data_IF_229954484503
#
_entry.id   IF_229954484503
#
_cell.length_a   1.000
_cell.length_b   1.000
_cell.length_c   1.000
_cell.angle_alpha   90.00
_cell.angle_beta   90.00
_cell.angle_gamma   90.00
#
_symmetry.space_group_name_H-M   'P 1'
#
loop_
_entity.id
_entity.type
_entity.pdbx_description
1 polymer ?
#
# COMPACT_ATOMS: atom_id res chain seq x y z
N UNK A 1 -43.70 -3.40 4.38
CA UNK A 1 -43.64 -2.36 4.92
C UNK A 1 -42.03 -1.61 6.25
N UNK A 2 -41.62 -0.85 5.70
CA UNK A 2 -40.28 -0.70 6.47
C UNK A 2 -40.27 -1.03 7.56
N UNK A 3 -41.43 -1.02 8.50
CA UNK A 3 -41.49 -1.51 9.91
C UNK A 3 -41.63 -3.50 10.13
N UNK A 4 -41.74 -3.79 8.49
CA UNK A 4 -41.68 -4.76 9.03
C UNK A 4 -40.35 -5.84 8.65
N UNK A 5 -39.49 -4.96 7.43
CA UNK A 5 -38.19 -5.31 7.01
C UNK A 5 -37.25 -5.01 8.36
N UNK A 6 -37.17 -3.51 9.16
CA UNK A 6 -36.89 -3.61 10.57
C UNK A 6 -36.56 -4.22 11.49
N UNK A 7 -37.86 -5.28 11.76
CA UNK A 7 -37.84 -6.12 12.88
C UNK A 7 -37.46 -7.44 12.07
N UNK A 8 -37.31 -7.80 10.84
CA UNK A 8 -36.32 -9.01 10.07
C UNK A 8 -35.18 -9.30 9.90
N UNK A 9 -34.69 -8.09 9.89
CA UNK A 9 -33.36 -7.70 9.76
C UNK A 9 -32.58 -7.06 11.39
N UNK A 10 -33.39 -7.22 12.14
CA UNK A 10 -33.07 -6.66 13.84
C UNK A 10 -32.25 -5.32 13.71
N UNK A 11 -32.88 -4.26 12.68
CA UNK A 11 -32.29 -3.07 12.60
C UNK A 11 -33.58 -2.00 12.70
N UNK A 12 -32.84 -1.20 13.87
CA UNK A 12 -33.98 0.49 14.10
C UNK A 12 -34.64 0.71 12.81
N UNK A 13 -36.25 0.74 13.16
CA UNK A 13 -37.03 1.73 11.77
C UNK A 13 -36.14 3.13 11.60
N UNK A 14 -36.29 3.67 12.22
CA UNK A 14 -35.38 5.50 12.06
C UNK A 14 -34.34 4.73 11.19
N UNK A 15 -33.50 3.89 10.87
CA UNK A 15 -32.30 3.53 10.30
C UNK A 15 -32.76 3.27 8.78
N UNK A 16 -33.67 2.16 8.78
CA UNK A 16 -34.34 1.55 7.53
C UNK A 16 -34.80 2.64 6.77
N UNK A 17 -35.82 3.51 7.45
CA UNK A 17 -36.19 4.91 6.99
C UNK A 17 -35.22 5.26 6.86
N UNK A 18 -34.22 5.87 6.97
CA UNK A 18 -33.26 7.11 6.23
C UNK A 18 -33.12 6.39 5.14
N UNK A 19 -31.99 5.25 5.49
CA UNK A 19 -31.71 4.52 3.82
C UNK A 19 -32.91 4.08 3.02
N UNK A 20 -33.96 4.23 3.09
CA UNK A 20 -35.14 4.78 2.24
C UNK A 20 -35.43 5.37 1.38
N UNK A 21 -34.78 6.66 2.46
CA UNK A 21 -35.06 7.71 1.95
C UNK A 21 -33.60 8.42 1.24
N UNK A 22 -32.80 7.54 0.90
CA UNK A 22 -31.22 7.65 0.48
C UNK A 22 -30.35 8.20 1.24
N UNK A 23 -30.18 8.08 2.71
CA UNK A 23 -28.92 8.24 3.00
C UNK A 23 -28.51 6.72 3.20
N UNK A 24 -26.93 7.32 2.61
CA UNK A 24 -25.91 6.33 2.72
C UNK A 24 -25.18 5.81 3.60
N UNK A 25 -24.78 4.67 4.22
CA UNK A 25 -24.12 4.48 5.22
C UNK A 25 -22.78 5.56 5.56
N UNK A 26 -22.48 5.80 7.16
CA UNK A 26 -21.62 6.14 7.59
C UNK A 26 -20.26 6.25 6.80
N UNK A 27 -19.79 5.31 6.18
CA UNK A 27 -18.59 4.92 5.57
C UNK A 27 -18.37 5.30 3.94
N UNK A 28 -19.59 5.62 3.74
CA UNK A 28 -20.21 5.99 2.07
C UNK A 28 -20.29 7.50 1.93
N UNK A 29 -20.96 7.85 3.03
CA UNK A 29 -21.67 9.35 3.39
C UNK A 29 -20.59 9.90 3.17
N UNK A 30 -19.25 10.05 3.31
CA UNK A 30 -17.89 11.08 3.71
C UNK A 30 -17.20 10.56 2.66
N UNK A 31 -17.66 9.79 1.06
CA UNK A 31 -16.84 9.50 0.08
C UNK A 31 -16.11 10.82 -0.65
N UNK A 32 -17.33 12.04 -0.68
CA UNK A 32 -17.08 13.23 -1.59
C UNK A 32 -15.88 14.20 -0.53
N UNK A 33 -15.48 13.88 0.69
CA UNK A 33 -14.73 15.01 1.69
C UNK A 33 -13.24 13.64 1.62
N UNK A 34 -12.97 12.43 0.77
CA UNK A 34 -11.77 12.05 0.84
C UNK A 34 -11.13 12.60 -0.14
N UNK A 35 -10.04 12.83 -0.12
CA UNK A 35 -8.79 13.47 -1.20
C UNK A 35 -8.66 12.36 -2.51
N UNK A 36 -8.89 10.95 -2.35
CA UNK A 36 -8.79 9.94 -3.10
C UNK A 36 -10.07 9.30 -3.41
N UNK A 37 -10.84 9.31 -4.50
CA UNK A 37 -11.77 8.31 -5.01
C UNK A 37 -11.51 7.02 -4.86
N UNK A 38 -12.27 6.09 -4.92
CA UNK A 38 -11.57 4.87 -4.71
C UNK A 38 -10.96 4.74 -6.05
N UNK A 39 -11.54 4.83 -7.20
CA UNK A 39 -10.95 4.25 -8.49
C UNK A 39 -9.03 4.89 -8.66
N UNK A 40 -8.91 6.48 -7.83
CA UNK A 40 -7.70 6.27 -7.20
C UNK A 40 -6.58 5.94 -6.15
N UNK A 41 -7.09 5.41 -5.38
CA UNK A 41 -6.85 4.46 -4.45
C UNK A 41 -6.54 2.82 -5.02
N UNK A 42 -7.12 1.86 -5.49
CA UNK A 42 -6.67 1.29 -6.33
C UNK A 42 -5.87 1.25 -7.71
N UNK A 43 -5.57 2.33 -8.22
CA UNK A 43 -4.33 2.46 -9.18
C UNK A 43 -2.79 2.01 -7.66
N UNK A 44 -3.07 2.83 -6.53
CA UNK A 44 -1.91 3.06 -5.95
C UNK A 44 -1.71 1.79 -5.34
N UNK A 45 -2.99 0.64 -4.99
CA UNK A 45 -3.17 -0.19 -4.86
C UNK A 45 -2.27 -1.45 -5.89
N UNK A 46 -2.59 -1.47 -7.07
CA UNK A 46 -2.07 -1.75 -8.32
C UNK A 46 -0.53 -1.75 -8.38
N UNK A 47 -0.46 -0.19 -8.14
CA UNK A 47 1.20 -0.09 -8.59
C UNK A 47 2.19 -0.68 -7.51
N UNK A 48 1.41 -0.92 -5.97
CA UNK A 48 1.88 -0.73 -4.65
C UNK A 48 2.64 -2.60 -4.62
N UNK A 49 1.28 -3.86 -5.30
CA UNK A 49 0.87 -4.95 -6.09
C UNK A 49 2.12 -5.00 -6.71
N UNK A 50 2.65 -4.20 -8.05
CA UNK A 50 3.16 -4.71 -8.97
C UNK A 50 4.48 -4.35 -8.30
N UNK A 51 5.13 -3.62 -7.75
CA UNK A 51 6.01 -3.46 -6.60
C UNK A 51 6.22 -4.52 -6.04
N UNK A 52 5.61 -5.21 -5.03
CA UNK A 52 5.95 -6.22 -4.46
C UNK A 52 6.09 -7.40 -5.55
N UNK A 53 5.49 -7.80 -6.56
CA UNK A 53 5.84 -8.77 -7.10
C UNK A 53 7.30 -8.92 -7.70
N UNK A 54 7.96 -7.60 -8.28
CA UNK A 54 8.97 -7.28 -8.51
C UNK A 54 9.71 -7.51 -7.21
N UNK A 55 9.55 -7.58 -6.14
CA UNK A 55 10.71 -7.86 -4.72
C UNK A 55 10.90 -6.51 -4.40
N UNK A 56 10.45 -5.35 -5.11
CA UNK A 56 10.60 -3.99 -4.42
C UNK A 56 9.00 -3.58 -2.95
N UNK A 57 9.94 -3.80 -1.87
CA UNK A 57 9.09 -3.03 -0.81
C UNK A 57 8.97 -1.27 -1.20
N UNK A 58 7.86 -0.82 -1.03
CA UNK A 58 7.43 0.97 -0.93
C UNK A 58 7.63 1.18 0.09
N UNK A 59 8.28 2.22 0.48
CA UNK A 59 8.86 2.77 1.82
C UNK A 59 7.49 4.06 1.90
N UNK A 60 6.98 4.16 3.16
CA UNK A 60 5.92 5.22 3.66
C UNK A 60 6.58 6.56 2.89
N UNK A 61 8.00 7.22 2.63
CA UNK A 61 7.85 8.26 2.15
C UNK A 61 7.97 7.90 0.72
N UNK A 62 7.85 6.95 0.04
CA UNK A 62 7.93 6.77 -1.18
C UNK A 62 6.28 6.51 -2.23
N UNK A 63 5.86 6.34 -0.78
CA UNK A 63 3.63 5.58 -0.74
C UNK A 63 3.68 7.49 -1.08
N UNK A 64 4.31 8.23 -0.03
CA UNK A 64 3.91 9.62 -0.15
C UNK A 64 4.13 10.43 -1.48
N UNK A 65 5.35 10.64 -1.96
CA UNK A 65 5.99 11.05 -3.14
C UNK A 65 5.14 10.46 -3.99
N UNK A 66 4.72 9.02 -4.51
CA UNK A 66 4.14 9.13 -5.64
C UNK A 66 2.25 9.11 -5.70
N UNK A 67 1.64 9.28 -4.23
CA UNK A 67 0.72 9.78 -4.00
C UNK A 67 0.42 11.26 -3.90
N UNK A 68 1.50 12.05 -4.15
CA UNK A 68 1.45 13.51 -4.08
C UNK A 68 1.89 13.74 -5.43
N UNK A 69 2.44 13.35 -6.19
CA UNK A 69 2.61 13.42 -7.39
C UNK A 69 1.48 13.18 -8.57
N UNK A 70 0.67 11.66 -8.23
CA UNK A 70 -0.55 11.53 -8.50
C UNK A 70 -1.69 12.25 -8.34
N UNK A 71 -1.89 13.26 -7.07
CA UNK A 71 -3.14 14.27 -6.92
C UNK A 71 -2.22 16.03 -7.15
N UNK A 72 -0.91 15.93 -7.75
CA UNK A 72 -0.22 17.60 -8.03
C UNK A 72 -0.21 17.93 -6.94
N UNK A 73 -0.46 17.68 -5.44
CA UNK A 73 -0.02 18.75 -4.40
C UNK A 73 0.01 17.66 -3.35
N UNK A 74 1.23 18.08 -2.24
CA UNK A 74 1.69 17.69 -1.09
C UNK A 74 0.39 16.91 -0.12
N UNK A 75 0.55 14.84 0.30
CA UNK A 75 -0.05 14.67 0.75
C UNK A 75 0.27 14.90 2.18
N UNK A 76 -0.58 14.93 3.44
CA UNK A 76 -0.20 15.09 4.50
C UNK A 76 0.94 13.67 5.21
N UNK A 77 1.86 13.88 6.05
CA UNK A 77 2.83 12.55 6.15
C UNK A 77 2.17 11.98 7.28
N UNK A 78 1.06 11.68 7.42
CA UNK A 78 0.12 10.54 8.18
C UNK A 78 -0.76 9.71 7.43
N UNK A 79 -0.54 10.37 5.80
CA UNK A 79 -1.67 9.83 5.16
C UNK A 79 -1.14 8.64 4.23
N UNK A 80 0.00 8.27 4.51
CA UNK A 80 0.34 6.36 4.19
C UNK A 80 0.17 5.25 5.19
N UNK A 81 0.37 6.05 6.51
CA UNK A 81 0.10 5.75 7.75
C UNK A 81 -1.32 4.97 7.61
N UNK A 82 -2.07 6.20 7.33
CA UNK A 82 -3.83 5.84 7.88
C UNK A 82 -4.29 4.95 6.17
N UNK A 83 -3.81 4.83 4.96
CA UNK A 83 -4.14 4.35 3.63
C UNK A 83 -3.64 2.64 3.75
N UNK A 84 -2.22 2.80 4.50
CA UNK A 84 -2.50 0.78 4.62
C UNK A 84 -3.45 0.37 5.83
N UNK A 85 -3.59 1.13 6.72
CA UNK A 85 -4.59 0.91 8.09
C UNK A 85 -5.68 0.53 7.16
N UNK A 86 -6.30 1.65 6.22
CA UNK A 86 -7.37 1.31 5.48
C UNK A 86 -7.35 0.30 4.55
N UNK A 87 -6.64 -0.34 3.70
CA UNK A 87 -6.14 -1.52 3.12
C UNK A 87 -5.69 -2.87 3.30
N UNK A 88 -6.55 -3.30 4.26
CA UNK A 88 -6.16 -4.45 5.09
C UNK A 88 -5.28 -5.48 4.12
N UNK A 89 -5.82 -5.48 3.00
CA UNK A 89 -4.62 -6.13 2.12
C UNK A 89 -3.41 -6.10 1.99
N UNK A 90 -3.02 -4.54 2.07
CA UNK A 90 -1.68 -4.80 1.90
C UNK A 90 -0.77 -4.93 3.25
N UNK A 91 0.13 -5.75 3.22
CA UNK A 91 1.11 -6.32 4.29
C UNK A 91 1.91 -5.08 4.74
N UNK A 92 2.22 -4.63 5.65
CA UNK A 92 3.56 -4.09 6.62
C UNK A 92 4.19 -5.21 6.86
N UNK A 93 5.67 -5.27 5.72
CA UNK A 93 6.84 -5.89 6.64
C UNK A 93 8.04 -4.41 7.61
N UNK A 94 8.40 -5.20 8.41
CA UNK A 94 9.22 -4.36 9.01
C UNK A 94 10.70 -4.82 8.75
N UNK A 95 11.83 -4.25 8.65
CA UNK A 95 12.98 -4.00 7.91
C UNK A 95 13.51 -4.57 9.29
N UNK A 96 14.47 -6.09 9.13
CA UNK A 96 15.52 -6.42 10.34
C UNK A 96 17.01 -5.71 10.13
N UNK A 97 17.24 -5.57 11.47
CA UNK A 97 18.68 -4.97 11.22
C UNK A 97 20.00 -5.81 10.41
N UNK A 98 19.44 -7.12 10.17
CA UNK A 98 20.05 -8.25 9.57
C UNK A 98 19.94 -7.67 7.86
N UNK A 99 19.12 -7.52 7.59
CA UNK A 99 18.52 -7.41 6.51
C UNK A 99 19.11 -5.93 5.90
N UNK A 100 19.22 -4.89 6.92
CA UNK A 100 20.21 -3.58 6.80
C UNK A 100 21.38 -3.86 5.99
N UNK A 101 22.04 -5.04 7.29
CA UNK A 101 23.45 -5.03 6.84
C UNK A 101 23.52 -5.88 5.77
N UNK A 102 23.08 -6.81 5.60
CA UNK A 102 22.61 -7.73 3.97
C UNK A 102 22.74 -6.30 2.35
N UNK A 103 21.96 -5.36 2.91
CA UNK A 103 21.80 -4.43 1.71
C UNK A 103 23.08 -3.46 1.67
N UNK A 104 23.54 -3.17 3.15
CA UNK A 104 24.82 -2.18 2.98
C UNK A 104 26.30 -3.03 2.57
N UNK A 105 25.83 -4.23 2.87
CA UNK A 105 26.90 -5.73 2.11
C UNK A 105 27.42 -5.66 0.56
N UNK A 106 25.85 -5.75 0.22
CA UNK A 106 25.49 -6.22 -1.14
C UNK A 106 25.77 -4.61 -2.13
N UNK A 107 27.04 -3.92 -1.67
CA UNK A 107 27.56 -2.73 -2.59
C UNK A 107 28.14 -3.18 -3.32
N UNK A 108 28.84 -1.92 -4.80
CA UNK A 108 29.01 -2.23 -6.31
C UNK A 108 30.51 -2.89 -5.69
N UNK A 109 30.84 -1.83 -4.56
CA UNK A 109 32.91 -2.57 -4.69
C UNK A 109 32.58 -3.79 -4.23
N UNK A 110 31.73 -4.58 -3.20
CA UNK A 110 32.07 -6.14 -2.89
C UNK A 110 31.55 -6.96 -4.12
N UNK A 111 30.50 -6.69 -4.69
CA UNK A 111 29.89 -6.78 -6.05
C UNK A 111 31.22 -7.52 -7.40
N UNK A 112 31.99 -5.72 -7.31
CA UNK A 112 33.04 -5.80 -8.61
C UNK A 112 34.29 -6.67 -8.02
N UNK A 113 34.47 -7.02 -6.82
CA UNK A 113 35.71 -7.49 -6.21
C UNK A 113 35.12 -9.40 -6.24
N UNK A 114 33.97 -9.65 -6.28
CA UNK A 114 33.43 -10.55 -6.15
C UNK A 114 33.69 -11.63 -7.71
N UNK A 115 33.05 -10.55 -8.57
CA UNK A 115 32.98 -11.21 -9.79
C UNK A 115 34.48 -11.13 -10.67
N UNK A 116 35.67 -9.97 -9.73
CA UNK A 116 36.97 -10.19 -10.37
C UNK A 116 37.72 -11.23 -9.89
N UNK A 117 37.53 -11.78 -8.94
CA UNK A 117 38.08 -12.76 -8.46
C UNK A 117 37.70 -13.79 -9.00
N UNK A 118 35.92 -14.19 -9.20
CA UNK A 118 35.66 -15.20 -10.35
C UNK A 118 36.47 -15.15 -11.17
N UNK A 119 36.67 -13.97 -12.00
CA UNK A 119 36.86 -14.19 -13.57
C UNK A 119 38.48 -14.62 -13.11
N UNK A 120 39.22 -14.40 -12.27
CA UNK A 120 41.09 -14.99 -12.04
C UNK A 120 40.95 -16.37 -11.65
N UNK A 121 40.16 -17.07 -10.79
CA UNK A 121 39.90 -18.46 -10.59
C UNK A 121 39.53 -19.00 -12.14
N UNK A 122 38.25 -18.59 -12.64
CA UNK A 122 38.07 -19.33 -14.27
C UNK A 122 39.25 -18.90 -15.07
N UNK A 123 40.46 -18.24 -14.91
CA UNK A 123 41.69 -18.37 -15.89
C UNK A 123 42.14 -19.13 -15.72
N UNK A 124 42.52 -19.43 -14.05
CA UNK A 124 43.55 -19.82 -13.03
C UNK A 124 43.22 -21.70 -14.04
N UNK A 125 42.19 -22.19 -13.58
CA UNK A 125 41.59 -23.28 -13.77
C UNK A 125 41.19 -23.79 -14.90
N UNK A 126 41.08 -23.10 -16.12
CA UNK A 126 40.54 -23.09 -17.64
C UNK A 126 39.11 -23.55 -17.23
N UNK A 127 38.14 -23.51 -16.73
CA UNK A 127 37.00 -23.66 -17.18
C UNK A 127 36.11 -22.43 -17.87
#
# INVERSE_FOLDING_TARGET
>A
SVCQAARDFDVSNSTLQGRFAGHLAKKDAHEGQKHFFKSQELTIIDWISTCGKCGILVTQPALQAFASDFLGHTVGKNWPRRFIRCHLKLKTKLTQPLEACHANALNRASVDCYFDTLKEVIREYKV
#
